data_IF_855185708939
#
_entry.id   IF_855185708939
#
_cell.length_a   1.000
_cell.length_b   1.000
_cell.length_c   1.000
_cell.angle_alpha   90.00
_cell.angle_beta   90.00
_cell.angle_gamma   90.00
#
_symmetry.space_group_name_H-M   'P 1'
#
loop_
_entity.id
_entity.type
_entity.pdbx_description
1 polymer ?
#
# COMPACT_ATOMS: atom_id res chain seq x y z
N UNK A 1 -13.42 13.65 13.56
CA UNK A 1 -12.46 13.67 14.27
C UNK A 1 -12.50 12.57 14.74
N UNK A 2 -11.59 11.73 15.08
CA UNK A 2 -11.69 10.54 16.10
C UNK A 2 -10.75 10.55 17.22
N UNK A 3 -11.18 10.03 17.92
CA UNK A 3 -9.85 9.81 19.48
C UNK A 3 -8.90 9.01 18.95
N UNK A 4 -7.44 9.03 19.51
CA UNK A 4 -6.30 8.52 19.76
C UNK A 4 -6.74 6.87 19.57
N UNK A 5 -7.28 6.54 20.57
CA UNK A 5 -8.53 5.17 20.78
C UNK A 5 -9.07 4.76 19.61
N UNK A 6 -10.06 5.65 19.00
CA UNK A 6 -10.43 5.25 17.72
C UNK A 6 -9.87 4.89 16.36
N UNK A 7 -8.69 5.72 16.96
CA UNK A 7 -7.19 5.26 15.16
C UNK A 7 -6.83 3.41 15.51
N UNK A 8 -6.80 3.68 16.94
CA UNK A 8 -5.96 2.09 17.51
C UNK A 8 -6.82 1.10 17.27
N UNK A 9 -8.23 1.32 16.78
CA UNK A 9 -8.99 0.34 17.23
C UNK A 9 -9.74 0.11 15.20
N UNK A 10 -9.29 1.49 14.15
CA UNK A 10 -9.28 1.27 13.24
C UNK A 10 -7.62 0.66 12.71
N UNK A 11 -6.80 0.85 13.68
CA UNK A 11 -5.18 -0.06 12.92
C UNK A 11 -5.43 -1.16 13.26
N UNK A 12 -5.94 -1.94 14.05
CA UNK A 12 -6.05 -3.36 14.49
C UNK A 12 -7.22 -3.95 13.45
N UNK A 13 -8.24 -3.34 13.15
CA UNK A 13 -9.04 -4.02 12.41
C UNK A 13 -8.60 -4.06 10.81
N UNK A 14 -7.68 -3.14 10.87
CA UNK A 14 -7.13 -3.28 9.38
C UNK A 14 -6.06 -4.29 9.23
N UNK A 15 -5.14 -4.49 10.48
CA UNK A 15 -4.18 -5.38 11.27
C UNK A 15 -4.53 -6.84 11.05
N UNK A 16 -5.78 -7.37 11.32
CA UNK A 16 -6.49 -8.38 11.80
C UNK A 16 -6.85 -8.54 10.03
N UNK A 17 -7.61 -7.82 9.28
CA UNK A 17 -8.20 -7.92 7.90
C UNK A 17 -6.96 -8.25 6.97
N UNK A 18 -5.79 -7.80 6.90
CA UNK A 18 -4.77 -8.08 6.41
C UNK A 18 -4.10 -9.28 6.83
N UNK A 19 -3.92 -9.54 8.08
CA UNK A 19 -3.32 -10.90 8.48
C UNK A 19 -4.34 -12.03 8.03
N UNK A 20 -5.71 -12.17 8.04
CA UNK A 20 -6.79 -12.57 7.16
C UNK A 20 -6.41 -13.09 6.17
N UNK A 21 -6.44 -11.83 4.95
CA UNK A 21 -5.92 -11.80 3.69
C UNK A 21 -4.34 -12.56 3.23
N UNK A 22 -3.44 -12.97 3.69
CA UNK A 22 -2.22 -12.81 3.78
C UNK A 22 -2.61 -14.26 4.30
N UNK A 23 -3.34 -14.93 5.23
CA UNK A 23 -3.55 -16.46 5.11
C UNK A 23 -4.10 -17.14 4.01
N UNK A 24 -5.15 -16.66 3.60
CA UNK A 24 -6.28 -17.08 2.32
C UNK A 24 -5.15 -16.37 0.93
N UNK A 25 -4.03 -15.90 0.51
CA UNK A 25 -3.56 -15.25 -0.45
C UNK A 25 -3.21 -16.65 -1.23
N UNK A 26 -3.48 -16.89 -2.46
CA UNK A 26 -2.82 -18.01 -3.27
C UNK A 26 -1.39 -18.10 -3.25
N UNK A 27 -0.33 -19.23 -3.66
CA UNK A 27 0.88 -18.87 -3.87
C UNK A 27 1.56 -18.51 -4.91
N UNK A 28 0.97 -18.19 -6.12
CA UNK A 28 0.97 -17.09 -7.26
C UNK A 28 0.31 -15.80 -7.04
N UNK A 29 0.03 -15.51 -6.57
CA UNK A 29 -0.83 -14.39 -6.09
C UNK A 29 0.04 -12.92 -5.41
N UNK A 30 0.15 -11.82 -5.82
CA UNK A 30 1.06 -10.60 -5.19
C UNK A 30 0.11 -9.63 -4.22
N UNK A 31 0.01 -9.61 -2.88
CA UNK A 31 -0.12 -8.37 -2.49
C UNK A 31 0.24 -7.33 -2.68
N UNK A 32 0.21 -5.81 -2.87
CA UNK A 32 0.71 -4.83 -2.41
C UNK A 32 -0.40 -3.54 -2.19
N UNK A 33 0.08 -3.23 -0.43
CA UNK A 33 -0.54 -2.31 0.22
C UNK A 33 0.13 -1.19 0.15
N UNK A 34 -0.40 -0.04 -0.39
CA UNK A 34 -0.15 1.42 -0.34
C UNK A 34 -1.22 1.94 0.62
N UNK A 35 -0.51 3.77 0.93
CA UNK A 35 -1.42 4.45 1.17
C UNK A 35 -0.97 5.58 0.47
N UNK A 36 -2.36 6.74 0.20
CA UNK A 36 -2.13 7.93 -0.42
C UNK A 36 -1.62 9.05 0.31
N UNK A 37 -2.25 8.85 1.79
CA UNK A 37 -1.30 9.86 2.11
C UNK A 37 -1.49 9.47 3.71
N UNK A 38 -0.89 10.17 4.54
CA UNK A 38 -0.94 10.05 5.93
C UNK A 38 -1.62 10.81 6.88
N UNK A 39 -2.55 10.44 8.37
CA UNK A 39 -3.54 10.53 9.10
C UNK A 39 -3.16 10.08 10.28
N UNK A 40 -3.62 9.07 10.32
CA UNK A 40 -3.90 8.34 11.81
C UNK A 40 -2.34 8.16 12.39
N UNK A 41 -1.41 8.02 11.64
CA UNK A 41 0.31 8.47 12.58
C UNK A 41 -0.38 9.90 13.56
N UNK A 42 -1.01 10.74 13.36
CA UNK A 42 -0.83 11.94 14.18
C UNK A 42 -2.64 12.69 13.90
N UNK A 43 -3.36 12.15 15.12
CA UNK A 43 -4.66 11.59 15.15
C UNK A 43 -4.81 13.38 15.58
N UNK A 44 -3.91 14.20 16.01
CA UNK A 44 -4.50 15.82 16.23
C UNK A 44 -4.94 16.94 15.49
N UNK A 45 -4.31 16.15 14.11
CA UNK A 45 -4.42 17.18 13.04
C UNK A 45 -5.02 16.62 11.84
N UNK A 46 -5.09 17.18 10.19
CA UNK A 46 -5.73 16.37 9.10
C UNK A 46 -4.56 15.41 8.59
N UNK A 47 -4.52 15.27 7.41
CA UNK A 47 -3.65 14.75 6.52
C UNK A 47 -2.42 14.96 6.91
N UNK A 48 -1.41 14.51 6.61
CA UNK A 48 0.20 15.21 7.31
C UNK A 48 0.94 14.92 5.73
N UNK A 49 2.16 15.00 5.87
CA UNK A 49 2.95 14.98 4.62
C UNK A 49 4.12 14.21 4.71
N UNK A 50 3.71 13.37 5.72
CA UNK A 50 4.91 11.76 6.12
C UNK A 50 4.80 11.22 4.92
N UNK A 51 5.61 10.44 4.93
CA UNK A 51 5.97 9.77 3.91
C UNK A 51 5.34 8.34 4.40
N UNK A 52 4.39 7.45 3.45
CA UNK A 52 3.32 6.59 3.36
C UNK A 52 4.27 5.00 3.31
N UNK A 53 4.40 4.10 3.93
CA UNK A 53 4.75 3.05 3.02
C UNK A 53 4.26 2.19 2.04
N UNK A 54 4.81 1.48 1.20
CA UNK A 54 4.53 0.88 0.29
C UNK A 54 4.82 -1.47 1.03
N UNK A 55 4.07 -1.96 0.66
CA UNK A 55 4.29 -3.42 1.41
C UNK A 55 3.71 -4.46 0.67
N UNK A 56 4.66 -5.33 0.15
CA UNK A 56 4.67 -6.52 -0.94
C UNK A 56 5.05 -7.53 -0.36
N UNK A 57 3.60 -8.52 -0.68
CA UNK A 57 3.74 -9.72 -0.25
C UNK A 57 3.75 -10.55 -1.13
N UNK A 58 4.48 -11.78 -1.60
CA UNK A 58 4.13 -12.82 -2.54
C UNK A 58 4.78 -12.58 -3.91
N UNK A 59 5.04 -13.55 -5.26
CA UNK A 59 5.65 -13.18 -6.58
C UNK A 59 5.64 -12.07 -6.71
N UNK A 60 7.00 -11.63 -7.53
CA UNK A 60 7.36 -10.30 -7.85
C UNK A 60 7.46 -9.35 -7.02
N UNK A 61 7.53 -8.94 -5.74
CA UNK A 61 7.61 -8.52 -4.83
C UNK A 61 8.48 -7.69 -4.78
N UNK A 62 9.87 -8.30 -5.11
CA UNK A 62 10.97 -7.44 -5.28
C UNK A 62 11.05 -6.21 -6.29
N UNK A 63 10.42 -6.55 -7.45
CA UNK A 63 10.49 -5.33 -8.31
C UNK A 63 9.62 -4.00 -7.95
N UNK A 64 8.02 -4.43 -6.79
CA UNK A 64 7.40 -3.44 -6.09
C UNK A 64 8.24 -2.72 -5.22
N UNK A 65 8.99 -3.38 -4.94
CA UNK A 65 10.13 -2.56 -3.25
C UNK A 65 10.92 -1.88 -4.13
N UNK A 66 11.72 -2.25 -4.95
CA UNK A 66 12.79 -1.37 -5.91
C UNK A 66 11.97 0.38 -6.63
N UNK A 67 10.99 -0.12 -6.99
CA UNK A 67 10.28 1.02 -8.19
C UNK A 67 9.43 1.49 -7.58
N UNK A 68 8.38 1.04 -6.17
CA UNK A 68 7.25 2.28 -6.14
C UNK A 68 8.39 3.16 -4.74
N UNK A 69 8.27 4.44 -5.68
CA UNK A 69 8.73 5.50 -4.44
C UNK A 69 7.04 6.70 -4.25
N UNK A 70 6.53 6.61 -5.09
CA UNK A 70 5.39 7.64 -5.10
C UNK A 70 4.64 6.49 -5.12
N UNK A 71 3.33 7.38 -4.70
CA UNK A 71 1.80 6.47 -5.57
C UNK A 71 1.53 6.80 -7.09
N UNK A 72 2.17 7.29 -7.53
CA UNK A 72 2.06 7.31 -9.28
C UNK A 72 2.77 6.29 -9.69
N UNK A 73 3.71 5.61 -9.14
CA UNK A 73 5.10 4.54 -9.33
C UNK A 73 3.79 3.04 -9.50
N UNK A 74 2.71 2.80 -8.24
CA UNK A 74 1.81 1.79 -7.77
C UNK A 74 1.29 1.17 -9.33
N UNK A 75 0.43 1.74 -9.92
CA UNK A 75 0.42 1.26 -11.22
C UNK A 75 0.62 0.98 -12.50
N UNK A 76 1.79 2.28 -12.65
CA UNK A 76 3.21 0.90 -14.07
C UNK A 76 3.97 -0.01 -13.06
N UNK A 77 3.86 -0.19 -11.86
CA UNK A 77 4.86 -1.54 -11.67
C UNK A 77 4.08 -3.06 -11.11
N UNK A 78 2.41 -2.28 -10.76
CA UNK A 78 1.97 -3.80 -11.27
C UNK A 78 1.68 -3.98 -12.92
N UNK A 79 1.74 -2.95 -13.55
CA UNK A 79 0.83 -3.27 -15.42
C UNK A 79 2.25 -3.90 -15.70
N UNK A 80 3.58 -3.81 -15.05
CA UNK A 80 4.54 -4.07 -15.80
C UNK A 80 4.86 -5.98 -14.93
N UNK A 81 4.35 -5.78 -13.61
CA UNK A 81 4.68 -7.38 -13.51
C UNK A 81 3.27 -8.04 -14.32
N UNK A 82 2.17 -7.57 -14.64
CA UNK A 82 1.47 -8.61 -15.41
C UNK A 82 1.24 -8.76 -16.87
N UNK A 83 2.61 -8.43 -17.23
CA UNK A 83 2.91 -8.45 -18.79
C UNK A 83 2.28 -7.33 -19.70
N UNK A 84 1.77 -6.35 -19.12
CA UNK A 84 1.42 -4.87 -19.81
C UNK A 84 2.34 -4.03 -20.88
N UNK A 85 2.55 -4.55 -21.87
CA UNK A 85 3.54 -4.34 -23.08
C UNK A 85 3.77 -2.45 -23.46
N UNK A 86 2.61 -1.64 -22.15
CA UNK A 86 2.18 -0.14 -22.49
C UNK A 86 2.51 0.68 -21.17
N UNK A 87 3.74 1.26 -21.01
CA UNK A 87 3.92 2.05 -19.91
C UNK A 87 3.08 3.60 -20.32
N UNK A 88 2.70 3.97 -19.42
CA UNK A 88 1.82 5.44 -19.88
C UNK A 88 2.75 6.03 -19.03
N UNK A 89 3.48 7.18 -20.11
CA UNK A 89 4.13 8.24 -19.71
C UNK A 89 4.04 8.80 -18.00
N UNK A 90 5.05 8.33 -17.17
CA UNK A 90 5.02 9.35 -15.56
C UNK A 90 4.03 10.62 -15.75
N UNK A 91 2.98 10.78 -15.55
CA UNK A 91 2.47 12.00 -14.89
C UNK A 91 3.05 12.77 -14.15
N UNK A 92 4.13 14.11 -14.38
CA UNK A 92 4.93 14.92 -13.73
C UNK A 92 3.50 15.86 -13.17
#
# INVERSE_FOLDING_TARGET
RGSLADAVAALERVDAFLGGVLEALPADALLVIASDHGNIEDVTMGHTLNPVPVIAAGPGRQVIAARVRSITDVAPSILDLLGGEERPPKAT
#
